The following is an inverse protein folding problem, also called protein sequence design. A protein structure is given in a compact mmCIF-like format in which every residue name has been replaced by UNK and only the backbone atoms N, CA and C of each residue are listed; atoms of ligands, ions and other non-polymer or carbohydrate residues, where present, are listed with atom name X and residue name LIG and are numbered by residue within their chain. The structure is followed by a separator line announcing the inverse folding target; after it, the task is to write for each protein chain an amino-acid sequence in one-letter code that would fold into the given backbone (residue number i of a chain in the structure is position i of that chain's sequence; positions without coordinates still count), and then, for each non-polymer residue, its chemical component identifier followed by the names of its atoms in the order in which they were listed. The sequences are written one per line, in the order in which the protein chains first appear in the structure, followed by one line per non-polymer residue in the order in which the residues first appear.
data_IF_558987224505
#
_entry.id   IF_558987224505
#
_cell.length_a   1.000
_cell.length_b   1.000
_cell.length_c   1.000
_cell.angle_alpha   90.00
_cell.angle_beta   90.00
_cell.angle_gamma   90.00
#
_symmetry.space_group_name_H-M   'P 1'
#
loop_
_entity.id
_entity.type
_entity.pdbx_description
1 polymer ?
#
# COMPACT_ATOMS: atom_id res chain seq x y z
N UNK A 1 4.10 3.81 13.33
CA UNK A 1 3.81 4.98 11.85
C UNK A 1 2.16 4.40 12.00
N UNK A 2 2.04 3.25 11.75
CA UNK A 2 0.30 2.97 11.40
C UNK A 2 -0.72 3.56 12.32
N UNK A 3 -0.69 4.07 13.57
CA UNK A 3 -1.23 4.34 14.31
C UNK A 3 -1.41 6.06 14.03
N UNK A 4 -0.38 6.69 13.92
CA UNK A 4 -0.44 8.20 13.61
C UNK A 4 -1.23 7.89 11.92
N UNK A 5 -0.36 7.55 11.09
CA UNK A 5 -1.01 7.41 9.46
C UNK A 5 -2.72 7.18 9.99
N UNK A 6 -3.27 6.36 10.54
CA UNK A 6 -4.75 6.03 10.85
C UNK A 6 -5.82 7.55 11.41
N UNK A 7 -4.92 8.05 12.27
CA UNK A 7 -5.08 9.21 12.89
C UNK A 7 -5.40 9.96 11.08
N UNK A 8 -4.52 10.28 10.83
CA UNK A 8 -4.47 11.13 9.73
C UNK A 8 -5.63 10.99 8.76
N UNK A 9 -5.66 9.55 8.51
CA UNK A 9 -6.58 9.14 7.40
C UNK A 9 -7.88 9.12 7.55
N UNK A 10 -8.27 9.24 9.05
CA UNK A 10 -9.24 9.45 9.85
C UNK A 10 -9.87 11.04 9.64
N UNK A 11 -9.19 11.66 10.23
CA UNK A 11 -9.19 13.29 9.86
C UNK A 11 -9.16 13.67 8.26
N UNK A 12 -9.24 12.66 7.25
CA UNK A 12 -9.46 13.31 5.92
C UNK A 12 -8.32 13.99 5.43
N UNK A 13 -6.70 13.47 6.37
CA UNK A 13 -5.44 14.37 5.63
C UNK A 13 -5.18 12.78 5.21
N UNK A 14 -4.18 13.35 3.93
CA UNK A 14 -3.82 12.27 2.98
C UNK A 14 -2.25 12.15 3.60
N UNK A 15 -1.80 11.36 3.57
CA UNK A 15 -0.07 10.64 3.82
C UNK A 15 0.51 11.11 2.57
N UNK A 16 2.37 11.76 3.08
CA UNK A 16 2.89 11.59 2.35
C UNK A 16 3.54 10.19 1.24
N UNK A 17 4.11 10.31 0.27
CA UNK A 17 5.07 9.08 -0.37
C UNK A 17 5.24 8.10 1.02
N UNK A 18 6.55 9.05 1.29
CA UNK A 18 7.21 8.70 2.52
C UNK A 18 6.58 8.10 3.86
N UNK A 19 5.54 8.72 3.99
CA UNK A 19 4.51 8.25 5.63
C UNK A 19 3.88 7.24 4.80
N UNK A 20 3.36 7.03 3.38
CA UNK A 20 2.71 5.62 3.51
C UNK A 20 4.10 4.13 2.88
N UNK A 21 5.00 4.93 2.99
CA UNK A 21 6.13 3.88 2.97
C UNK A 21 6.43 3.50 4.26
N UNK A 22 6.38 4.34 5.11
CA UNK A 22 6.74 4.03 6.70
C UNK A 22 5.70 2.93 6.79
N UNK A 23 4.28 3.42 6.84
CA UNK A 23 3.27 2.17 7.60
C UNK A 23 3.17 0.90 6.60
N UNK A 24 3.70 0.92 4.88
CA UNK A 24 3.91 -0.55 4.54
C UNK A 24 5.18 -1.34 5.02
N UNK A 25 6.17 -0.82 5.37
CA UNK A 25 7.31 -1.15 6.09
C UNK A 25 7.36 -1.86 7.51
N UNK A 26 6.43 -1.27 7.93
CA UNK A 26 5.72 -1.40 9.88
C UNK A 26 4.67 -3.00 9.23
N UNK A 27 3.82 -2.70 8.24
CA UNK A 27 2.96 -3.58 7.90
C UNK A 27 4.09 -5.09 7.45
N UNK A 28 4.78 -4.78 6.61
CA UNK A 28 5.65 -6.35 6.07
C UNK A 28 6.89 -6.82 7.00
N UNK A 29 7.07 -5.73 8.06
CA UNK A 29 8.05 -6.30 8.86
C UNK A 29 6.63 -6.98 10.23
N UNK A 30 5.80 -7.26 9.76
CA UNK A 30 4.69 -7.94 10.87
C UNK A 30 4.53 -7.37 12.37
N UNK A 31 5.05 -6.24 12.28
CA UNK A 31 4.96 -5.41 13.20
C UNK A 31 3.79 -4.38 13.62
N UNK A 32 2.69 -4.40 12.55
CA UNK A 32 1.48 -3.62 12.61
C UNK A 32 0.29 -5.06 12.66
N UNK A 33 -0.02 -4.63 14.27
CA UNK A 33 -1.65 -6.14 14.35
C UNK A 33 -2.54 -6.20 13.15
N UNK A 34 -3.49 -7.39 12.87
CA UNK A 34 -4.39 -7.08 11.45
C UNK A 34 -5.65 -6.28 12.50
N UNK A 35 -5.81 -5.65 13.22
CA UNK A 35 -6.87 -5.24 13.94
C UNK A 35 -6.14 -3.57 12.97
N UNK A 36 -4.76 -3.25 13.50
CA UNK A 36 -4.43 -1.63 12.67
C UNK A 36 -4.13 -1.66 11.30
N UNK A 37 -3.86 -2.87 10.97
CA UNK A 37 -4.02 -3.50 9.10
C UNK A 37 -5.32 -3.04 8.88
N UNK A 38 -6.35 -3.81 9.42
CA UNK A 38 -7.89 -3.06 8.45
C UNK A 38 -7.98 -2.12 9.13
N UNK A 39 -7.57 -1.39 10.07
CA UNK A 39 -8.34 0.08 10.27
C UNK A 39 -7.67 1.07 9.47
N UNK A 40 -6.45 0.85 8.89
CA UNK A 40 -5.45 1.47 8.11
C UNK A 40 -6.22 1.30 6.53
N UNK A 41 -6.64 0.47 6.16
CA UNK A 41 -6.85 0.05 4.80
C UNK A 41 -8.60 0.83 4.94
N UNK A 42 -9.37 0.61 5.53
CA UNK A 42 -10.33 0.96 5.84
C UNK A 42 -10.59 2.42 5.64
N UNK A 43 -9.41 3.20 6.66
CA UNK A 43 -9.63 4.89 6.91
C UNK A 43 -9.40 5.29 5.32
N UNK A 44 -8.24 4.42 4.71
CA UNK A 44 -7.83 4.83 3.45
C UNK A 44 -8.72 4.93 2.39
N UNK A 45 -9.99 4.06 2.25
CA UNK A 45 -10.57 3.79 1.28
C UNK A 45 -11.60 4.75 1.42
N UNK A 46 -11.74 4.88 3.13
CA UNK A 46 -12.96 6.32 3.02
C UNK A 46 -12.74 7.54 3.20
N UNK A 47 -11.64 7.89 2.83
CA UNK A 47 -11.03 9.10 2.56
C UNK A 47 -10.76 9.03 1.27
N UNK A 48 -10.38 8.00 0.35
CA UNK A 48 -9.96 7.72 -1.15
C UNK A 48 -8.64 8.28 -1.13
N UNK A 49 -8.07 6.85 -1.82
CA UNK A 49 -6.70 6.69 -2.11
C UNK A 49 -5.89 7.35 -3.18
N UNK A 50 -4.62 8.67 -2.49
CA UNK A 50 -3.88 9.26 -3.49
C UNK A 50 -2.89 8.47 -3.97
N UNK A 51 -2.22 8.72 -5.35
CA UNK A 51 -1.36 8.56 -6.57
C UNK A 51 -0.13 8.30 -5.08
N UNK A 52 -0.18 9.46 -4.41
CA UNK A 52 1.26 9.10 -3.61
C UNK A 52 1.95 8.20 -2.50
N UNK A 53 -0.14 8.04 -1.94
CA UNK A 53 0.00 6.94 -1.13
C UNK A 53 0.00 5.64 -1.62
N UNK A 54 -0.54 5.23 -2.96
CA UNK A 54 -0.51 4.48 -3.82
C UNK A 54 0.89 3.73 -3.97
N UNK A 55 1.80 5.08 -4.59
CA UNK A 55 2.90 4.79 -4.92
C UNK A 55 3.86 4.26 -4.06
N UNK A 56 4.32 4.87 -2.43
CA UNK A 56 4.37 4.44 -1.53
C UNK A 56 4.52 3.19 -1.18
N UNK A 57 3.05 2.91 -1.24
CA UNK A 57 2.90 1.65 -0.30
C UNK A 57 3.79 0.61 -1.48
N UNK A 58 3.09 0.75 -2.47
CA UNK A 58 3.91 0.03 -3.83
C UNK A 58 5.44 -0.43 -4.09
N UNK A 59 6.08 0.97 -3.44
CA UNK A 59 7.75 0.70 -3.59
C UNK A 59 8.11 -0.08 -2.28
N UNK A 60 7.52 0.10 -1.29
CA UNK A 60 8.02 -0.61 -0.04
C UNK A 60 7.76 -2.18 -0.65
N UNK A 61 6.06 -2.61 -0.91
CA UNK A 61 6.28 -3.91 -1.42
C UNK A 61 7.46 -4.69 -2.64
N UNK A 62 7.46 -3.65 -3.37
CA UNK A 62 8.69 -3.94 -4.42
C UNK A 62 9.96 -4.12 -4.36
N UNK A 63 10.36 -3.71 -3.10
CA UNK A 63 11.72 -3.47 -2.35
C UNK A 63 11.86 -4.78 -1.70
N UNK A 64 10.65 -5.21 -0.77
CA UNK A 64 11.04 -6.49 -0.36
C UNK A 64 10.49 -8.03 -0.95
N UNK A 65 10.02 -7.46 -2.46
CA UNK A 65 9.68 -8.71 -2.89
C UNK A 65 11.37 -9.81 -3.80
N UNK A 66 10.88 -10.95 -3.73
CA UNK A 66 11.78 -11.80 -4.76
C UNK A 66 11.75 -11.36 -6.03
N UNK A 67 13.24 -11.04 -6.13
CA UNK A 67 13.23 -10.40 -8.19
C UNK A 67 13.98 -11.32 -8.55
N UNK A 68 12.81 -11.64 -9.71
CA UNK A 68 13.07 -12.79 -10.76
C UNK A 68 14.03 -11.84 -11.88
N UNK A 69 15.45 -12.45 -12.08
CA UNK A 69 16.12 -12.04 -12.79
C UNK A 69 15.98 -12.80 -14.73
N UNK A 70 15.38 -12.17 -15.40
CA UNK A 70 15.13 -12.56 -16.86
C UNK A 70 15.93 -11.46 -17.91
N UNK A 71 16.41 -11.90 -18.96
CA UNK A 71 17.19 -11.38 -20.31
C UNK A 71 16.09 -11.36 -21.07
N UNK A 72 16.15 -10.29 -21.99
CA UNK A 72 15.55 -9.64 -23.38
C UNK A 72 14.04 -9.10 -23.09
N UNK A 73 13.55 -8.86 -24.27
CA UNK A 73 12.77 -8.11 -24.30
C UNK A 73 11.54 -8.41 -23.13
N UNK A 74 10.75 -8.10 -22.46
CA UNK A 74 9.40 -8.79 -21.57
C UNK A 74 8.81 -7.55 -21.57
N UNK A 75 6.99 -8.20 -21.33
CA UNK A 75 6.03 -7.43 -21.33
C UNK A 75 5.56 -8.30 -19.74
N UNK A 76 4.84 -7.07 -19.28
CA UNK A 76 3.84 -7.88 -18.28
C UNK A 76 2.45 -7.03 -18.46
N UNK A 77 1.01 -7.96 -18.64
CA UNK A 77 -0.10 -7.85 -19.02
C UNK A 77 -1.12 -7.99 -17.59
N UNK A 78 -0.73 -7.41 -16.02
CA UNK A 78 -1.68 -7.49 -15.20
C UNK A 78 -2.46 -6.89 -15.00
N UNK A 79 -3.37 -7.06 -14.69
CA UNK A 79 -5.03 -6.39 -14.07
C UNK A 79 -5.55 -6.45 -12.97
N UNK A 80 -5.93 -5.46 -12.34
CA UNK A 80 -6.64 -5.63 -10.49
C UNK A 80 -8.02 -6.81 -10.83
N UNK A 81 -8.67 -6.74 -11.74
CA UNK A 81 -9.76 -8.30 -11.85
C UNK A 81 -10.77 -7.30 -10.95
N UNK A 82 -11.88 -7.96 -10.57
CA UNK A 82 -12.87 -7.72 -10.13
C UNK A 82 -14.71 -7.46 -10.75
N UNK A 83 -14.32 -6.95 -11.93
CA UNK A 83 -15.93 -6.32 -13.19
C UNK A 83 -16.65 -7.41 -12.98
N UNK A 84 -16.81 -8.15 -12.43
CA UNK A 84 -18.05 -9.26 -12.48
C UNK A 84 -18.12 -9.86 -13.78
N UNK A 85 -17.58 -9.93 -15.36
CA UNK A 85 -17.71 -10.60 -16.26
C UNK A 85 -17.48 -12.20 -16.07
N UNK A 86 -17.99 -12.71 -15.54
CA UNK A 86 -17.99 -14.53 -15.45
C UNK A 86 -19.41 -14.68 -15.71
#
# INVERSE_FOLDING_TARGET
MIREAIQALVSGRSLTMEEAASVMEEIMQGEATPAQIAAFVTALRLKGETVEEIAGLARVMRAKAVLVKVSGPLVDTCGTGGDGLS
#
